data_IF_499967788813
#
_entry.id   IF_499967788813
#
_cell.length_a   1.000
_cell.length_b   1.000
_cell.length_c   1.000
_cell.angle_alpha   90.00
_cell.angle_beta   90.00
_cell.angle_gamma   90.00
#
_symmetry.space_group_name_H-M   'P 1'
#
loop_
_entity.id
_entity.type
_entity.pdbx_description
1 polymer ?
#
# COMPACT_ATOMS: atom_id res chain seq x y z
N UNK A 1 -11.03 -26.98 25.51
CA UNK A 1 -10.68 -25.52 24.95
C UNK A 1 -11.97 -24.61 24.70
N UNK A 2 -12.53 -24.33 24.92
CA UNK A 2 -13.73 -23.14 24.63
C UNK A 2 -13.42 -22.27 23.68
N UNK A 3 -14.25 -22.67 22.60
CA UNK A 3 -14.53 -21.33 21.64
C UNK A 3 -15.37 -19.80 22.02
N UNK A 4 -14.80 -19.02 22.65
CA UNK A 4 -15.14 -17.96 23.03
C UNK A 4 -15.95 -17.22 21.10
N UNK A 5 -17.44 -18.09 21.39
CA UNK A 5 -18.17 -17.39 20.52
C UNK A 5 -18.20 -15.99 20.78
N UNK A 6 -17.25 -14.82 20.26
CA UNK A 6 -17.63 -13.78 19.58
C UNK A 6 -19.77 -13.11 19.55
N UNK A 7 -19.99 -13.29 20.47
CA UNK A 7 -21.50 -13.24 20.53
C UNK A 7 -21.06 -11.50 19.84
N UNK A 8 -21.91 -11.70 18.55
CA UNK A 8 -22.25 -10.30 17.57
C UNK A 8 -24.07 -9.84 19.36
N UNK A 9 -23.28 -8.85 19.69
CA UNK A 9 -24.30 -7.94 20.70
C UNK A 9 -24.91 -7.11 19.95
N UNK A 10 -26.43 -7.97 19.25
CA UNK A 10 -26.98 -7.01 18.34
C UNK A 10 -28.52 -7.94 19.40
N UNK A 11 -28.14 -8.56 20.87
CA UNK A 11 -29.35 -8.60 21.67
C UNK A 11 -29.45 -7.26 22.36
N UNK A 12 -30.20 -6.05 21.79
CA UNK A 12 -31.13 -5.20 22.37
C UNK A 12 -32.68 -5.51 22.64
N UNK A 13 -33.08 -6.85 23.45
CA UNK A 13 -34.35 -7.22 23.67
C UNK A 13 -35.13 -6.05 23.37
N UNK A 14 -35.93 -6.44 22.90
CA UNK A 14 -37.28 -5.84 22.45
C UNK A 14 -37.67 -4.49 21.68
N UNK A 15 -36.80 -3.91 20.34
CA UNK A 15 -36.73 -2.42 20.39
C UNK A 15 -37.06 -2.99 18.38
N UNK A 16 -38.23 -2.40 18.06
CA UNK A 16 -38.53 -2.51 16.27
C UNK A 16 -37.76 -1.94 15.46
N UNK A 17 -36.34 -1.69 16.01
CA UNK A 17 -35.83 -1.13 14.98
C UNK A 17 -34.33 -2.39 14.31
N UNK A 18 -34.12 -3.01 14.02
CA UNK A 18 -33.00 -3.64 13.18
C UNK A 18 -31.87 -2.64 12.53
N UNK A 19 -31.10 -2.26 13.67
CA UNK A 19 -29.83 -1.48 13.30
C UNK A 19 -29.10 -2.36 12.50
N UNK A 20 -29.08 -2.34 10.69
CA UNK A 20 -28.00 -2.90 9.92
C UNK A 20 -26.46 -3.14 10.63
N UNK A 21 -26.25 -4.42 11.40
CA UNK A 21 -24.90 -4.78 11.13
C UNK A 21 -24.15 -3.86 10.57
N UNK A 22 -23.27 -2.91 10.87
CA UNK A 22 -22.31 -2.26 10.18
C UNK A 22 -21.06 -3.45 9.49
N UNK A 23 -21.45 -3.49 8.34
CA UNK A 23 -19.94 -4.07 7.53
C UNK A 23 -18.66 -3.12 7.47
N UNK A 24 -17.76 -3.49 8.43
CA UNK A 24 -16.30 -3.05 7.48
C UNK A 24 -15.88 -2.15 8.94
N UNK A 25 -16.17 -3.10 10.35
CA UNK A 25 -15.27 -2.24 10.83
C UNK A 25 -13.93 -2.29 10.91
N UNK A 26 -13.29 -0.84 11.42
CA UNK A 26 -11.39 -0.63 11.19
C UNK A 26 -11.21 -1.59 12.47
N UNK A 27 -11.02 -2.35 11.88
CA UNK A 27 -10.11 -3.18 13.43
C UNK A 27 -8.60 -3.02 13.85
N UNK A 28 -7.88 -3.03 12.92
CA UNK A 28 -6.88 -2.40 13.07
C UNK A 28 -6.17 -1.40 11.92
N UNK A 29 -5.16 -0.34 12.26
CA UNK A 29 -4.50 0.89 11.33
C UNK A 29 -2.96 0.86 11.60
N UNK A 30 -2.31 0.66 10.46
CA UNK A 30 -0.58 0.62 10.66
C UNK A 30 -0.37 1.32 9.22
N UNK A 31 0.82 1.91 10.16
CA UNK A 31 1.62 2.86 9.41
C UNK A 31 2.93 2.54 8.90
N UNK A 32 3.30 2.41 7.49
CA UNK A 32 4.79 1.61 7.27
C UNK A 32 6.22 2.72 7.71
N UNK A 33 6.89 2.29 7.73
CA UNK A 33 7.89 2.43 8.06
C UNK A 33 8.95 2.74 7.02
N UNK A 34 9.63 4.03 6.83
CA UNK A 34 9.99 4.16 5.34
C UNK A 34 11.52 4.05 5.41
N UNK A 35 12.23 3.56 4.52
CA UNK A 35 13.95 3.47 4.24
C UNK A 35 14.26 4.58 4.76
N UNK A 36 15.63 5.04 5.48
CA UNK A 36 16.03 6.40 5.93
C UNK A 36 17.29 6.37 5.80
N UNK A 37 18.01 7.02 4.67
CA UNK A 37 17.13 7.97 4.02
C UNK A 37 16.26 7.43 3.30
N UNK A 38 15.05 8.31 2.26
CA UNK A 38 14.15 7.96 1.25
C UNK A 38 15.50 7.49 0.54
N UNK A 39 14.96 6.26 -0.69
CA UNK A 39 15.83 5.77 -1.46
C UNK A 39 16.03 6.66 -3.24
N UNK A 40 17.08 6.89 -3.34
CA UNK A 40 16.93 7.27 -5.43
C UNK A 40 16.39 5.97 -5.93
N UNK A 41 15.41 5.88 -6.71
CA UNK A 41 14.91 4.58 -7.97
C UNK A 41 16.47 4.68 -9.13
N UNK A 42 17.42 3.62 -9.24
CA UNK A 42 18.65 3.97 -9.92
C UNK A 42 17.96 4.00 -10.99
N UNK A 43 19.10 4.62 -11.85
CA UNK A 43 19.75 4.68 -13.55
C UNK A 43 20.89 3.45 -13.65
N UNK A 44 20.52 3.40 -14.78
CA UNK A 44 19.99 3.56 -15.70
C UNK A 44 18.29 2.24 -15.50
N UNK A 45 17.31 2.32 -16.69
CA UNK A 45 16.59 1.51 -16.41
C UNK A 45 16.53 0.62 -17.42
N UNK A 46 15.44 -0.69 -17.11
CA UNK A 46 15.17 -0.71 -16.48
C UNK A 46 15.73 -1.55 -15.34
N UNK A 47 15.77 -0.46 -14.01
CA UNK A 47 15.84 -1.21 -12.89
C UNK A 47 15.47 -2.04 -12.25
N UNK A 48 16.33 -2.15 -11.15
CA UNK A 48 15.27 -3.32 -10.51
C UNK A 48 14.35 -2.01 -9.03
N UNK A 49 13.80 -3.02 -8.82
CA UNK A 49 12.75 -2.58 -7.94
C UNK A 49 13.53 -1.85 -6.00
N UNK A 50 13.50 -1.21 -5.84
CA UNK A 50 13.60 -0.41 -4.56
C UNK A 50 12.63 -0.31 -3.50
N UNK A 51 12.59 -1.02 -2.20
CA UNK A 51 11.89 -0.76 -1.54
C UNK A 51 11.81 1.20 -0.67
N UNK A 52 10.89 1.08 -0.50
CA UNK A 52 10.33 2.59 -0.06
C UNK A 52 10.16 2.95 1.06
N UNK A 53 9.16 1.60 1.40
CA UNK A 53 8.70 1.24 2.73
C UNK A 53 8.01 0.15 2.94
N UNK A 54 7.75 -0.14 4.61
CA UNK A 54 7.56 -1.38 5.05
C UNK A 54 6.25 -1.27 6.34
N UNK A 55 5.50 -2.13 6.71
CA UNK A 55 4.61 -2.60 7.08
C UNK A 55 4.84 -3.89 7.63
N UNK A 56 3.86 -3.97 9.10
CA UNK A 56 3.67 -5.16 9.49
C UNK A 56 1.95 -5.34 10.14
N UNK A 57 1.23 -6.29 9.46
CA UNK A 57 0.02 -5.96 10.24
C UNK A 57 -0.11 -7.51 10.61
N UNK A 58 -0.61 -7.79 11.68
CA UNK A 58 -1.86 -8.98 12.61
C UNK A 58 -2.98 -9.05 11.81
N UNK A 59 -3.37 -9.90 11.57
CA UNK A 59 -4.42 -10.71 10.97
C UNK A 59 -5.24 -11.70 11.88
N UNK A 60 -6.43 -11.80 12.50
CA UNK A 60 -7.56 -12.50 13.14
C UNK A 60 -7.94 -13.43 12.85
N UNK A 61 -9.08 -13.03 11.55
CA UNK A 61 -9.97 -13.88 11.11
C UNK A 61 -9.09 -13.81 9.64
N UNK A 62 -9.70 -15.13 9.34
CA UNK A 62 -9.50 -15.44 7.62
C UNK A 62 -10.56 -14.77 6.68
N UNK A 63 -11.59 -14.35 6.69
CA UNK A 63 -12.36 -13.39 6.45
C UNK A 63 -11.95 -12.43 6.15
N UNK A 64 -11.36 -11.69 7.11
CA UNK A 64 -10.93 -10.28 6.84
C UNK A 64 -9.87 -10.13 5.71
N UNK A 65 -10.07 -8.70 5.17
CA UNK A 65 -9.28 -7.88 4.21
C UNK A 65 -8.16 -6.76 4.58
N UNK A 66 -7.26 -6.51 4.25
CA UNK A 66 -6.08 -5.36 4.61
C UNK A 66 -6.32 -4.49 2.96
N UNK A 67 -7.00 -3.33 3.58
CA UNK A 67 -6.58 -1.92 2.51
C UNK A 67 -5.45 -1.98 2.37
N UNK A 68 -4.78 -1.15 1.45
CA UNK A 68 -3.78 -0.39 1.52
C UNK A 68 -4.05 1.39 0.93
N UNK A 69 -3.84 2.15 1.36
CA UNK A 69 -2.91 3.74 0.71
C UNK A 69 -1.80 3.84 0.49
N UNK A 70 -1.41 3.75 -0.83
CA UNK A 70 0.12 4.65 -1.10
C UNK A 70 -0.06 6.05 -1.26
N UNK A 71 1.10 6.60 -1.22
CA UNK A 71 1.22 8.09 -1.58
C UNK A 71 2.51 8.55 -1.79
N UNK A 72 3.07 8.47 -2.98
CA UNK A 72 4.64 8.60 -3.09
C UNK A 72 4.45 9.87 -3.86
N UNK A 73 5.50 10.66 -3.50
CA UNK A 73 5.92 12.20 -3.60
C UNK A 73 7.33 11.89 -4.08
N UNK A 74 7.52 11.94 -5.69
CA UNK A 74 8.98 11.81 -6.69
C UNK A 74 9.42 13.03 -6.89
N UNK A 75 10.85 12.96 -7.28
CA UNK A 75 11.00 14.40 -7.94
C UNK A 75 12.13 13.99 -9.09
N UNK A 76 11.91 14.00 -10.22
CA UNK A 76 13.12 14.11 -11.20
C UNK A 76 14.18 14.48 -11.58
N UNK A 77 15.07 14.54 -11.29
CA UNK A 77 16.37 15.43 -10.81
C UNK A 77 16.90 15.59 -12.29
N UNK A 78 16.58 14.53 -13.30
CA UNK A 78 17.15 15.40 -15.30
C UNK A 78 16.02 16.04 -15.14
N UNK A 79 14.79 16.08 -15.00
CA UNK A 79 13.90 17.09 -15.44
C UNK A 79 14.01 18.93 -14.81
N UNK A 80 13.36 20.01 -15.43
CA UNK A 80 13.34 21.65 -15.38
C UNK A 80 12.12 21.52 -15.37
N UNK A 81 11.50 22.56 -14.95
CA UNK A 81 10.16 23.02 -15.93
C UNK A 81 10.79 23.84 -17.02
N UNK A 82 11.60 24.15 -17.72
CA UNK A 82 12.53 24.46 -18.78
C UNK A 82 12.26 23.48 -19.44
N UNK A 83 12.75 22.26 -19.04
CA UNK A 83 13.25 21.38 -20.02
C UNK A 83 13.12 20.31 -19.48
N UNK A 84 11.56 19.80 -19.45
CA UNK A 84 11.11 18.79 -18.93
C UNK A 84 10.95 17.09 -19.59
N UNK A 85 12.06 16.55 -19.21
CA UNK A 85 11.94 14.88 -19.58
C UNK A 85 11.48 13.82 -18.81
N UNK A 86 10.63 13.46 -19.48
CA UNK A 86 9.81 12.49 -18.61
C UNK A 86 10.52 10.98 -18.59
N UNK A 87 9.86 10.19 -17.53
CA UNK A 87 10.97 9.32 -16.79
C UNK A 87 9.25 8.44 -16.51
N UNK A 88 8.89 6.95 -16.77
CA UNK A 88 8.31 6.38 -16.75
C UNK A 88 8.78 5.50 -15.74
N UNK A 89 7.53 5.39 -14.24
CA UNK A 89 8.16 3.94 -13.28
C UNK A 89 7.04 3.47 -12.79
N UNK A 90 7.51 2.23 -12.38
CA UNK A 90 6.03 1.37 -11.63
C UNK A 90 6.60 1.05 -9.91
N UNK A 91 5.80 1.34 -9.39
CA UNK A 91 5.54 1.23 -8.27
C UNK A 91 4.68 0.23 -7.71
N UNK A 92 4.78 -0.86 -7.15
CA UNK A 92 4.29 -2.06 -6.46
C UNK A 92 3.83 -2.04 -4.25
N UNK A 93 3.04 -2.94 -4.48
CA UNK A 93 2.86 -3.18 -3.46
C UNK A 93 2.83 -4.86 -2.82
N UNK A 94 3.89 -5.53 -2.20
CA UNK A 94 4.23 -6.88 -2.67
C UNK A 94 3.90 -7.57 -0.98
N UNK A 95 3.52 -8.18 -0.97
CA UNK A 95 3.28 -9.35 0.58
C UNK A 95 4.81 -10.38 0.51
N UNK A 96 5.64 -10.07 1.54
CA UNK A 96 6.72 -10.68 1.69
C UNK A 96 7.01 -12.23 1.57
N UNK A 97 5.96 -12.49 2.33
CA UNK A 97 5.60 -14.19 2.51
C UNK A 97 4.11 -14.60 2.95
N UNK A 98 3.27 -15.38 2.12
CA UNK A 98 4.20 -15.97 1.18
C UNK A 98 4.27 -15.19 -0.16
N UNK A 99 5.29 -15.04 -0.94
CA UNK A 99 5.20 -13.59 -1.75
C UNK A 99 4.52 -13.58 -2.64
N UNK A 100 3.96 -12.47 -2.62
CA UNK A 100 2.58 -11.77 -3.57
C UNK A 100 2.88 -10.79 -3.99
N UNK A 101 2.84 -10.39 -5.15
CA UNK A 101 1.93 -9.00 -6.12
C UNK A 101 0.60 -8.58 -5.72
N UNK A 102 0.57 -7.41 -4.92
CA UNK A 102 -0.88 -7.39 -4.71
C UNK A 102 -1.79 -6.02 -5.34
N UNK A 103 -0.65 -5.53 -6.19
CA UNK A 103 -1.07 -4.34 -7.08
C UNK A 103 0.58 -3.47 -7.90
N UNK A 104 0.48 -3.69 -8.99
CA UNK A 104 1.20 -3.00 -9.80
C UNK A 104 0.96 -1.44 -10.13
N UNK A 105 0.94 -0.60 -10.14
CA UNK A 105 0.90 1.02 -10.87
C UNK A 105 2.34 1.68 -11.91
N UNK A 106 1.96 2.22 -13.12
CA UNK A 106 2.55 2.68 -13.47
C UNK A 106 2.40 4.46 -13.80
N UNK A 107 3.25 5.26 -13.45
CA UNK A 107 3.57 6.34 -13.75
C UNK A 107 4.29 7.27 -14.50
N UNK A 108 4.14 8.37 -14.70
CA UNK A 108 4.73 9.36 -15.61
C UNK A 108 5.45 10.65 -14.88
N UNK A 109 6.89 10.79 -14.71
CA UNK A 109 7.29 12.25 -14.06
C UNK A 109 7.79 12.84 -14.99
N UNK A 110 7.25 13.92 -15.23
CA UNK A 110 8.48 14.80 -16.11
C UNK A 110 9.02 15.47 -14.99
N UNK A 111 8.55 16.29 -13.70
CA UNK A 111 9.58 17.20 -13.24
C UNK A 111 9.25 16.55 -11.57
N UNK A 112 8.11 17.18 -10.89
CA UNK A 112 7.46 16.14 -9.65
C UNK A 112 6.12 15.97 -10.04
N UNK A 113 6.05 14.33 -9.16
CA UNK A 113 4.82 13.61 -9.55
C UNK A 113 4.70 13.37 -8.09
N UNK A 114 3.04 13.28 -7.81
CA UNK A 114 2.64 12.64 -6.64
C UNK A 114 1.72 11.42 -7.26
N UNK A 115 2.20 10.19 -6.95
CA UNK A 115 1.21 8.81 -7.14
C UNK A 115 0.49 8.63 -6.21
N UNK A 116 -0.63 7.87 -6.04
CA UNK A 116 -1.36 7.30 -5.14
C UNK A 116 -2.11 6.53 -5.59
N UNK A 117 -2.27 5.26 -4.97
CA UNK A 117 -3.33 4.32 -5.53
C UNK A 117 -3.71 3.23 -4.22
N UNK A 118 -4.67 2.52 -4.41
CA UNK A 118 -5.07 1.68 -3.02
C UNK A 118 -4.86 0.42 -3.39
N UNK A 119 -4.92 -0.70 -2.73
CA UNK A 119 -4.85 -2.02 -3.29
C UNK A 119 -6.09 -2.75 -1.78
N UNK A 120 -6.23 -3.97 -2.04
CA UNK A 120 -6.75 -5.28 -1.16
C UNK A 120 -6.37 -6.38 -1.37
N UNK A 121 -5.90 -7.20 -0.10
CA UNK A 121 -5.18 -8.37 -0.04
C UNK A 121 -6.22 -9.06 0.99
N UNK A 122 -6.38 -10.47 0.94
CA UNK A 122 -6.72 -11.32 1.68
C UNK A 122 -5.40 -12.16 2.09
N UNK A 123 -4.77 -12.49 3.19
CA UNK A 123 -3.91 -13.14 3.35
C UNK A 123 -4.38 -14.24 4.24
N UNK A 124 -5.08 -14.54 5.06
CA UNK A 124 -5.45 -15.27 5.99
C UNK A 124 -5.12 -14.50 7.56
N UNK A 125 -4.85 -15.74 8.14
CA UNK A 125 -4.90 -15.66 9.88
C UNK A 125 -3.44 -15.31 10.19
N UNK A 126 -1.98 -14.53 10.52
CA UNK A 126 -1.19 -14.26 10.76
C UNK A 126 -0.69 -12.99 10.82
N UNK A 127 0.59 -13.10 10.70
CA UNK A 127 1.56 -12.13 10.35
C UNK A 127 2.25 -11.38 9.42
N UNK A 128 2.04 -10.61 8.30
CA UNK A 128 2.12 -10.58 7.44
C UNK A 128 2.61 -9.14 7.06
N UNK A 129 3.97 -9.33 6.56
CA UNK A 129 4.58 -7.98 5.89
C UNK A 129 4.47 -7.56 4.58
N UNK A 130 4.81 -6.10 4.29
CA UNK A 130 4.58 -6.17 3.21
C UNK A 130 5.37 -4.32 2.89
N UNK A 131 5.85 -4.41 1.64
CA UNK A 131 7.15 -3.83 1.09
C UNK A 131 5.96 -2.55 -0.20
N UNK A 132 6.34 -1.36 0.24
CA UNK A 132 6.42 -0.81 -0.94
C UNK A 132 7.23 -0.64 -1.99
N UNK A 133 7.53 -0.71 -3.04
CA UNK A 133 8.47 -0.74 -3.68
C UNK A 133 8.27 -0.12 -5.15
N UNK A 134 9.58 0.70 -5.17
CA UNK A 134 9.34 1.52 -6.74
C UNK A 134 10.92 1.17 -8.14
N UNK A 135 10.59 1.50 -8.82
CA UNK A 135 11.89 1.57 -10.23
C UNK A 135 11.36 2.22 -11.31
N UNK A 136 12.60 2.37 -12.19
CA UNK A 136 12.51 3.54 -13.35
C UNK A 136 12.52 2.48 -14.23
N UNK A 137 11.32 2.36 -15.16
CA UNK A 137 11.30 1.57 -16.37
C UNK A 137 11.73 2.03 -17.88
N UNK A 138 11.63 3.21 -18.12
CA UNK A 138 12.36 4.25 -19.10
C UNK A 138 12.56 5.32 -19.25
N UNK A 139 12.89 5.96 -19.20
CA UNK A 139 13.69 7.39 -19.47
C UNK A 139 13.42 8.11 -21.13
N UNK A 140 13.24 9.28 -20.99
CA UNK A 140 13.25 10.23 -21.99
C UNK A 140 15.16 10.00 -22.62
N UNK A 141 15.20 10.53 -24.01
CA UNK A 141 16.77 10.74 -24.13
C UNK A 141 16.79 12.04 -23.43
N UNK A 142 17.96 11.86 -23.10
CA UNK A 142 18.51 13.03 -22.70
C UNK A 142 18.48 13.30 -20.46
N UNK A 143 17.75 12.35 -20.47
CA UNK A 143 17.49 11.99 -18.59
C UNK A 143 18.49 10.92 -18.41
N UNK A 144 19.14 11.24 -17.96
CA UNK A 144 20.34 10.13 -17.60
C UNK A 144 20.40 10.42 -16.11
N UNK A 145 19.49 10.41 -15.07
CA UNK A 145 19.27 10.80 -13.53
C UNK A 145 18.64 9.46 -12.87
N UNK A 146 19.10 9.79 -11.49
CA UNK A 146 18.02 8.74 -10.32
C UNK A 146 16.72 9.44 -10.61
N UNK A 147 15.70 8.93 -10.12
CA UNK A 147 14.44 9.37 -9.48
C UNK A 147 14.88 9.04 -8.09
N UNK A 148 14.38 10.27 -7.32
CA UNK A 148 14.68 11.08 -5.84
C UNK A 148 12.77 10.55 -5.37
N UNK A 149 12.89 9.83 -3.88
CA UNK A 149 11.65 9.48 -3.64
C UNK A 149 12.06 10.48 -2.57
N UNK A 150 10.83 11.89 -2.36
CA UNK A 150 11.04 12.67 -1.47
C UNK A 150 10.20 12.29 -0.50
N UNK A 151 8.98 11.91 -0.32
CA UNK A 151 8.28 11.40 0.29
C UNK A 151 7.21 10.02 0.33
N UNK A 152 6.96 9.66 1.59
CA UNK A 152 6.00 8.56 1.15
C UNK A 152 4.86 7.96 2.47
N UNK A 153 3.68 8.08 2.18
CA UNK A 153 2.55 7.42 2.96
C UNK A 153 2.32 6.03 2.90
N UNK A 154 2.94 5.06 3.30
CA UNK A 154 1.91 4.20 3.22
C UNK A 154 1.44 3.34 4.40
N UNK A 155 0.27 2.98 4.51
CA UNK A 155 -1.09 2.65 5.35
C UNK A 155 -1.46 1.48 5.25
N UNK A 156 -1.91 0.25 5.94
CA UNK A 156 -2.69 -0.64 5.86
C UNK A 156 -3.75 -0.64 7.08
N UNK A 157 -5.27 -0.77 6.57
CA UNK A 157 -6.11 -0.97 7.28
C UNK A 157 -6.89 -2.86 7.38
N UNK A 158 -6.71 -3.23 8.83
CA UNK A 158 -7.77 -4.30 8.73
C UNK A 158 -9.13 -3.91 8.61
N UNK A 159 -10.14 -4.47 7.84
CA UNK A 159 -11.31 -4.41 7.50
C UNK A 159 -12.41 -5.86 7.97
N UNK A 160 -12.94 -5.65 9.39
CA UNK A 160 -13.31 -7.17 9.67
C UNK A 160 -14.66 -6.96 8.48
N UNK A 161 -14.92 -8.42 8.66
CA UNK A 161 -15.95 -8.97 7.30
C UNK A 161 -17.14 -9.00 8.34
N UNK A 162 -18.18 -8.30 8.43
CA UNK A 162 -19.07 -8.84 8.97
C UNK A 162 -19.77 -10.23 8.56
N UNK A 163 -19.93 -10.92 9.44
CA UNK A 163 -21.09 -12.05 9.00
C UNK A 163 -22.55 -11.70 9.36
N UNK A 164 -22.98 -11.67 8.78
CA UNK A 164 -24.78 -11.23 8.92
C UNK A 164 -25.11 -12.09 9.89
N UNK A 165 -25.58 -11.94 11.30
CA UNK A 165 -26.33 -13.10 11.98
C UNK A 165 -27.62 -13.36 11.41
#
# INVERSE_FOLDING_TARGET
MSKDKKHCLCDFGKLPFHFPCQSGLLHQFVVGTNANPLPELPFPPPSEFTTISTLTIAIDDPLDTVRFLATIVANNFGSTVADPLAQLFTYRIRRVAPEEEIIRVQDTNIDFATTTFTAIDRPGVGFFTYVLEGRINTSAPGNESNEGIEDAVFTAEEIERNIPC
#
